data_IF_921986342633
#
_entry.id   IF_921986342633
#
_cell.length_a   1.000
_cell.length_b   1.000
_cell.length_c   1.000
_cell.angle_alpha   90.00
_cell.angle_beta   90.00
_cell.angle_gamma   90.00
#
_symmetry.space_group_name_H-M   'P 1'
#
loop_
_entity.id
_entity.type
_entity.pdbx_description
1 polymer ?
#
# COMPACT_ATOMS: atom_id res chain seq x y z
N UNK A 1 -18.03 -10.64 -4.74
CA UNK A 1 -16.62 -10.44 -5.24
C UNK A 1 -16.57 -10.48 -6.62
N UNK A 2 -16.09 -9.92 -7.45
CA UNK A 2 -15.59 -10.83 -9.10
C UNK A 2 -14.40 -10.88 -8.60
N UNK A 3 -13.75 -13.03 -9.18
CA UNK A 3 -12.60 -13.24 -8.64
C UNK A 3 -11.71 -12.88 -9.97
N UNK A 4 -10.55 -12.64 -9.30
CA UNK A 4 -9.56 -11.89 -9.94
C UNK A 4 -9.57 -12.57 -11.13
N UNK A 5 -9.04 -11.75 -12.43
CA UNK A 5 -9.31 -12.64 -13.86
C UNK A 5 -7.87 -13.23 -14.08
N UNK A 6 -7.69 -14.25 -14.07
CA UNK A 6 -6.67 -14.60 -14.51
C UNK A 6 -5.88 -14.72 -16.17
N UNK A 7 -5.22 -14.52 -16.60
CA UNK A 7 -4.44 -13.77 -17.82
C UNK A 7 -3.56 -14.68 -18.20
N UNK A 8 -3.98 -14.97 -19.51
CA UNK A 8 -2.45 -15.84 -20.12
C UNK A 8 -1.51 -15.02 -20.53
N UNK A 9 -0.22 -15.69 -20.16
CA UNK A 9 0.89 -15.35 -19.89
C UNK A 9 1.38 -14.47 -19.00
N UNK A 10 0.85 -14.40 -17.97
CA UNK A 10 0.94 -13.65 -16.93
C UNK A 10 1.90 -14.77 -16.16
N UNK A 11 3.33 -13.94 -16.11
CA UNK A 11 4.15 -14.53 -15.03
C UNK A 11 4.11 -14.57 -13.61
N UNK A 12 3.74 -13.50 -12.76
CA UNK A 12 3.50 -13.46 -11.11
C UNK A 12 2.55 -12.46 -11.33
N UNK A 13 1.53 -12.27 -10.15
CA UNK A 13 0.95 -11.20 -9.64
C UNK A 13 1.25 -10.66 -8.57
N UNK A 14 1.30 -9.44 -8.33
CA UNK A 14 1.34 -8.37 -6.72
C UNK A 14 0.09 -7.89 -6.66
N UNK A 15 -0.53 -8.33 -5.85
CA UNK A 15 -1.60 -7.31 -4.70
C UNK A 15 -0.75 -6.30 -4.06
N UNK A 16 -1.24 -5.25 -4.03
CA UNK A 16 -0.51 -4.03 -2.73
C UNK A 16 -1.65 -3.48 -2.17
N UNK A 17 -1.91 -4.14 -0.83
CA UNK A 17 -3.11 -3.72 -0.19
C UNK A 17 -2.85 -2.22 0.86
N UNK A 18 -3.29 -1.48 1.38
CA UNK A 18 -2.85 -0.52 1.84
C UNK A 18 -3.98 -1.01 3.19
N UNK A 19 -3.48 -0.87 4.65
CA UNK A 19 -3.78 -0.68 6.02
C UNK A 19 -5.05 -0.62 6.17
N UNK A 20 -5.78 -0.80 6.83
CA UNK A 20 -7.15 -0.15 7.81
C UNK A 20 -7.17 1.41 8.31
N UNK A 21 -7.93 2.02 8.22
CA UNK A 21 -8.37 3.43 8.90
C UNK A 21 -7.80 3.43 10.15
N UNK A 22 -6.79 4.27 10.91
CA UNK A 22 -6.03 4.65 11.76
C UNK A 22 -6.79 6.15 12.44
N UNK A 23 -6.88 6.28 13.95
CA UNK A 23 -7.37 7.56 14.44
C UNK A 23 -6.37 8.81 13.75
N UNK A 24 -4.90 9.10 13.53
CA UNK A 24 -4.13 9.31 12.96
C UNK A 24 -4.77 9.58 11.50
N UNK A 25 -5.27 8.76 10.32
CA UNK A 25 -5.57 8.84 9.52
C UNK A 25 -6.47 10.29 9.51
N UNK A 26 -7.85 9.72 10.20
CA UNK A 26 -8.88 10.44 10.07
C UNK A 26 -8.68 11.77 10.92
N UNK A 27 -8.01 11.89 11.74
CA UNK A 27 -7.31 13.37 11.96
C UNK A 27 -6.40 14.49 10.49
N UNK A 28 -5.80 13.29 9.80
CA UNK A 28 -4.79 14.02 8.63
C UNK A 28 -3.51 14.06 9.47
N UNK A 29 -3.16 13.61 10.26
CA UNK A 29 -1.92 13.52 11.20
C UNK A 29 -0.96 12.60 10.25
N UNK A 30 0.38 13.44 10.23
CA UNK A 30 1.14 13.01 9.65
C UNK A 30 2.07 11.84 10.60
N UNK A 31 1.61 10.31 9.81
CA UNK A 31 2.00 9.00 10.95
C UNK A 31 3.70 8.36 10.47
N UNK A 32 4.23 8.83 9.38
CA UNK A 32 5.44 8.28 9.03
C UNK A 32 5.72 7.10 9.67
N UNK A 33 6.42 6.82 10.32
CA UNK A 33 7.19 5.59 11.11
C UNK A 33 6.47 5.39 12.57
N UNK A 34 5.65 6.57 12.58
CA UNK A 34 4.53 6.08 13.53
C UNK A 34 4.13 4.96 13.82
N UNK A 35 3.93 4.31 15.16
CA UNK A 35 3.49 3.06 15.48
C UNK A 35 1.92 3.73 15.53
N UNK A 36 0.45 3.20 15.55
CA UNK A 36 -0.81 2.98 15.62
C UNK A 36 -1.51 1.99 15.43
N UNK A 37 -2.65 1.97 16.56
CA UNK A 37 -3.47 0.49 16.15
C UNK A 37 -4.32 1.21 15.00
N UNK A 38 -5.08 0.20 14.01
CA UNK A 38 -6.29 0.03 13.60
C UNK A 38 -7.41 1.20 14.59
N UNK A 39 -7.85 2.23 13.91
CA UNK A 39 -9.55 2.23 14.69
C UNK A 39 -10.60 1.23 14.24
N UNK A 40 -11.60 1.44 15.26
CA UNK A 40 -12.58 0.25 15.00
C UNK A 40 -13.13 -0.21 13.62
N UNK A 41 -12.99 1.54 13.30
CA UNK A 41 -13.64 1.66 11.82
C UNK A 41 -12.65 0.64 10.52
N UNK A 42 -11.16 1.24 10.71
CA UNK A 42 -10.75 0.66 10.62
C UNK A 42 -10.22 -1.21 10.68
N UNK A 43 -10.30 -1.66 11.98
CA UNK A 43 -10.95 -3.22 12.25
C UNK A 43 -11.41 -3.77 10.91
N UNK A 44 -13.28 -3.22 11.03
CA UNK A 44 -13.74 -3.44 9.98
C UNK A 44 -13.84 -3.19 8.87
N UNK A 45 -13.22 -2.42 8.27
CA UNK A 45 -12.54 -2.02 7.15
C UNK A 45 -11.65 -3.52 6.94
N UNK A 46 -10.80 -3.59 7.44
CA UNK A 46 -10.22 -5.27 7.66
C UNK A 46 -10.80 -6.22 7.30
N UNK A 47 -11.96 -6.31 8.03
CA UNK A 47 -12.70 -7.85 7.93
C UNK A 47 -13.64 -7.72 6.81
N UNK A 48 -14.04 -6.52 6.32
CA UNK A 48 -14.47 -6.65 4.75
C UNK A 48 -13.69 -6.95 3.46
N UNK A 49 -12.50 -6.74 3.93
CA UNK A 49 -11.20 -6.80 2.50
C UNK A 49 -10.78 -8.63 2.64
N UNK A 50 -11.29 -9.16 3.68
CA UNK A 50 -10.75 -10.67 4.18
C UNK A 50 -11.21 -11.41 2.60
N UNK A 51 -12.66 -11.47 2.24
CA UNK A 51 -12.73 -12.40 1.51
C UNK A 51 -12.04 -12.20 0.18
N UNK A 52 -12.72 -11.15 -0.37
CA UNK A 52 -12.06 -10.30 -1.77
C UNK A 52 -10.48 -10.30 -1.77
N UNK A 53 -9.46 -10.34 -0.47
CA UNK A 53 -8.10 -10.20 -1.13
C UNK A 53 -7.52 -11.88 -1.04
N UNK A 54 -8.32 -12.53 -0.19
CA UNK A 54 -7.61 -13.90 0.00
C UNK A 54 -8.19 -15.07 -1.28
N UNK A 55 -9.08 -14.15 -2.54
CA UNK A 55 -9.74 -14.74 -3.13
C UNK A 55 -8.34 -14.60 -4.19
N UNK A 56 -7.37 -13.58 -4.36
CA UNK A 56 -6.21 -13.84 -4.87
C UNK A 56 -5.07 -14.81 -4.46
N UNK A 57 -5.66 -15.64 -3.54
CA UNK A 57 -4.89 -17.55 -3.30
C UNK A 57 -3.37 -17.03 -3.25
N UNK A 58 -2.66 -15.53 -2.14
CA UNK A 58 -1.52 -15.89 -2.32
C UNK A 58 -0.14 -16.63 -2.11
N UNK A 59 0.28 -16.88 -2.63
CA UNK A 59 1.77 -17.70 -2.08
C UNK A 59 2.52 -17.68 -1.08
N UNK A 60 2.83 -16.42 -1.31
CA UNK A 60 3.23 -15.17 -0.25
C UNK A 60 2.47 -13.91 0.48
N UNK A 61 2.47 -13.77 1.68
CA UNK A 61 1.89 -12.84 2.37
C UNK A 61 2.76 -12.13 3.12
N UNK A 62 3.50 -10.90 2.92
CA UNK A 62 4.09 -10.18 3.37
C UNK A 62 3.56 -8.85 4.24
N UNK A 63 4.15 -8.10 4.98
CA UNK A 63 3.52 -6.72 6.25
C UNK A 63 4.64 -5.96 6.46
N UNK A 64 4.31 -4.81 6.56
CA UNK A 64 5.31 -3.99 7.11
C UNK A 64 5.35 -3.77 8.65
N UNK A 65 6.00 -3.92 9.64
CA UNK A 65 6.54 -3.92 10.65
C UNK A 65 5.29 -3.55 12.12
N UNK A 66 4.69 -2.38 11.08
CA UNK A 66 4.12 -1.30 11.70
C UNK A 66 2.65 -1.57 12.08
N UNK A 67 2.29 -1.84 13.44
CA UNK A 67 0.89 -2.52 13.87
C UNK A 67 0.22 -2.41 13.22
N UNK A 68 -0.59 -0.74 12.44
CA UNK A 68 -1.93 -1.26 11.49
C UNK A 68 -1.70 -2.04 10.04
N UNK A 69 -0.31 -1.74 9.77
CA UNK A 69 -0.71 -2.61 8.50
C UNK A 69 -0.43 -4.36 9.01
N UNK A 70 0.36 -4.79 9.70
CA UNK A 70 0.54 -6.37 10.63
C UNK A 70 -0.77 -6.66 10.91
N UNK A 71 -1.72 -5.75 11.70
CA UNK A 71 -3.07 -6.11 12.42
C UNK A 71 -4.36 -6.31 11.16
N UNK A 72 -3.80 -5.93 9.98
CA UNK A 72 -4.99 -5.51 8.72
C UNK A 72 -4.07 -7.15 8.05
N UNK A 73 -3.16 -7.53 7.60
CA UNK A 73 -2.48 -8.78 7.20
C UNK A 73 -3.30 -9.86 8.26
N UNK A 74 -2.49 -10.02 9.31
CA UNK A 74 -3.24 -10.95 10.35
C UNK A 74 -5.22 -10.92 10.22
N UNK A 75 -5.73 -10.21 10.28
CA UNK A 75 -7.15 -9.92 9.46
C UNK A 75 -6.90 -10.86 7.94
N UNK A 76 -6.68 -10.76 7.18
CA UNK A 76 -6.28 -11.54 5.88
C UNK A 76 -6.18 -12.84 5.57
N UNK A 77 -4.93 -12.87 7.23
CA UNK A 77 -4.76 -14.24 7.18
C UNK A 77 -5.37 -15.36 7.92
N UNK A 78 -6.32 -15.10 8.41
CA UNK A 78 -7.50 -15.96 8.94
C UNK A 78 -8.15 -16.30 8.07
N UNK A 79 -8.29 -16.40 7.32
CA UNK A 79 -8.28 -16.54 5.29
C UNK A 79 -7.96 -17.91 4.75
N UNK A 80 -6.24 -17.77 5.14
CA UNK A 80 -5.55 -18.32 4.43
C UNK A 80 -4.14 -19.46 5.26
N UNK A 81 -5.01 -20.33 6.41
CA UNK A 81 -4.37 -21.13 7.18
C UNK A 81 -3.07 -21.39 6.97
N UNK A 82 -2.92 -21.60 6.27
CA UNK A 82 -1.34 -22.27 4.96
C UNK A 82 -0.53 -21.07 4.98
N UNK A 83 -0.72 -20.47 5.57
CA UNK A 83 0.42 -19.14 5.25
C UNK A 83 0.83 -18.38 6.43
N UNK A 84 2.09 -18.16 6.15
CA UNK A 84 2.67 -17.22 7.15
C UNK A 84 2.59 -15.98 7.05
N UNK A 85 2.85 -15.21 8.05
CA UNK A 85 3.27 -14.01 7.44
C UNK A 85 4.69 -13.50 7.80
N UNK A 86 5.07 -12.86 6.56
CA UNK A 86 6.27 -12.60 6.56
C UNK A 86 6.54 -10.96 6.47
N UNK A 87 7.40 -10.54 8.08
CA UNK A 87 7.50 -9.35 8.28
C UNK A 87 8.40 -8.56 7.68
N UNK A 88 8.53 -7.14 7.01
CA UNK A 88 9.78 -6.24 6.44
C UNK A 88 9.37 -4.82 6.94
N UNK A 89 10.45 -4.18 7.40
CA UNK A 89 10.64 -2.99 8.17
C UNK A 89 10.67 -2.36 6.74
N UNK A 90 11.28 -2.72 5.73
CA UNK A 90 11.64 -2.02 4.29
C UNK A 90 10.13 -1.96 3.82
N UNK A 91 9.36 -2.27 4.03
CA UNK A 91 7.56 -1.82 3.64
C UNK A 91 6.85 -1.22 4.59
N UNK A 92 8.07 -0.43 5.47
CA UNK A 92 7.20 0.75 5.90
C UNK A 92 6.53 2.15 5.11
N UNK A 93 6.24 2.83 5.97
CA UNK A 93 5.72 3.90 4.59
C UNK A 93 6.82 4.92 5.18
N UNK A 94 6.52 6.16 3.91
CA UNK A 94 7.68 7.26 3.53
C UNK A 94 7.84 7.65 5.03
N UNK A 95 8.88 7.49 5.95
CA UNK A 95 9.38 8.30 6.82
C UNK A 95 9.52 9.82 6.25
N UNK A 96 8.90 10.70 7.28
CA UNK A 96 8.30 11.87 6.98
C UNK A 96 8.96 12.88 8.31
N UNK A 97 10.10 12.32 8.82
CA UNK A 97 10.95 13.27 9.60
C UNK A 97 10.65 14.44 10.89
N UNK A 98 10.66 15.54 10.91
CA UNK A 98 10.07 16.40 11.40
C UNK A 98 8.46 16.03 11.91
N UNK A 99 7.75 16.46 10.77
CA UNK A 99 6.63 16.01 10.30
C UNK A 99 5.58 15.07 11.21
N UNK A 100 6.27 13.87 11.59
CA UNK A 100 5.32 12.77 12.25
C UNK A 100 4.74 13.22 13.68
N UNK A 101 3.66 13.12 13.72
CA UNK A 101 2.21 13.31 14.58
C UNK A 101 2.08 15.05 14.53
N UNK A 102 2.66 15.52 13.40
CA UNK A 102 1.77 17.14 13.10
C UNK A 102 0.57 16.39 12.59
N UNK A 103 -0.38 17.22 12.44
CA UNK A 103 -1.83 17.71 11.67
C UNK A 103 -1.27 18.35 10.86
N UNK A 104 -1.80 18.18 9.71
CA UNK A 104 -1.88 19.28 8.42
C UNK A 104 -1.29 20.52 8.72
N UNK A 105 -2.80 21.55 9.06
CA UNK A 105 -2.50 22.81 9.53
C UNK A 105 -1.15 23.22 10.32
N UNK A 106 -0.85 22.19 11.60
CA UNK A 106 0.20 22.75 12.24
C UNK A 106 2.02 22.49 11.20
N UNK A 107 1.61 21.37 10.66
CA UNK A 107 3.37 21.12 9.66
C UNK A 107 3.03 22.07 8.66
N UNK A 108 2.10 22.89 8.08
CA UNK A 108 2.59 23.90 7.38
C UNK A 108 2.89 25.42 8.06
N UNK A 109 1.98 25.27 9.41
CA UNK A 109 2.36 26.43 10.34
C UNK A 109 3.97 26.22 10.73
N UNK A 110 4.48 25.23 11.23
CA UNK A 110 6.07 24.79 11.52
C UNK A 110 6.63 24.86 10.30
N UNK A 111 6.43 24.76 8.99
CA UNK A 111 6.80 24.35 8.10
C UNK A 111 6.15 25.26 6.62
N UNK A 112 6.37 26.65 6.31
CA UNK A 112 5.77 27.37 5.60
C UNK A 112 5.94 26.61 4.20
N UNK A 113 7.05 26.55 3.66
CA UNK A 113 7.78 26.24 2.81
C UNK A 113 6.92 24.38 2.11
N UNK A 114 6.33 23.93 2.87
CA UNK A 114 6.02 22.54 2.97
C UNK A 114 4.99 22.29 1.92
N UNK A 115 3.94 23.53 1.93
CA UNK A 115 2.78 23.07 0.89
C UNK A 115 3.54 23.17 -0.41
N UNK A 116 3.98 23.97 -0.79
CA UNK A 116 4.67 24.30 -1.91
C UNK A 116 5.76 23.58 -2.11
N UNK A 117 6.67 22.82 -1.87
CA UNK A 117 7.12 21.29 -1.66
C UNK A 117 6.57 20.20 -2.30
N UNK A 118 5.23 19.73 -1.41
CA UNK A 118 4.00 18.52 -1.51
C UNK A 118 3.43 19.53 -2.42
N UNK A 119 3.37 20.84 -3.64
CA UNK A 119 2.69 20.97 -4.92
C UNK A 119 3.71 20.88 -6.09
N UNK A 120 5.01 20.86 -5.39
CA UNK A 120 6.31 20.92 -6.42
C UNK A 120 5.49 19.57 -7.15
N UNK A 121 6.95 19.21 -8.21
CA UNK A 121 7.30 18.10 -9.37
C UNK A 121 8.28 17.39 -8.47
N UNK A 122 9.29 18.53 -8.20
CA UNK A 122 10.83 17.87 -7.34
C UNK A 122 10.56 16.86 -6.33
N UNK A 123 11.71 16.03 -6.61
CA UNK A 123 11.32 14.88 -5.14
C UNK A 123 12.56 15.45 -3.98
N UNK A 124 11.91 15.78 -2.50
CA UNK A 124 12.41 16.21 -1.45
C UNK A 124 12.50 15.32 -0.62
N UNK A 125 13.26 15.93 0.61
CA UNK A 125 13.36 15.06 1.81
C UNK A 125 12.92 15.68 2.64
N UNK A 126 11.26 14.98 3.46
CA UNK A 126 9.92 15.29 3.99
C UNK A 126 10.87 15.44 5.42
N UNK A 127 10.00 16.66 5.97
CA UNK A 127 10.37 17.19 7.13
C UNK A 127 11.61 17.28 7.96
N UNK A 128 12.59 17.25 6.79
CA UNK A 128 14.40 17.48 6.75
C UNK A 128 14.78 16.70 6.77
N UNK A 129 14.48 15.36 7.95
CA UNK A 129 15.33 14.31 8.26
C UNK A 129 14.65 13.24 8.20
N UNK A 130 13.59 12.90 7.21
CA UNK A 130 12.70 11.73 6.46
C UNK A 130 13.40 11.51 5.35
N UNK A 131 12.28 10.36 4.61
CA UNK A 131 12.89 10.01 3.18
C UNK A 131 12.53 11.38 2.26
N UNK A 132 13.14 10.65 0.70
CA UNK A 132 12.46 11.54 -0.46
C UNK A 132 11.94 10.24 -1.17
N UNK A 133 11.26 10.25 -1.73
CA UNK A 133 10.11 9.17 -2.73
C UNK A 133 11.31 8.35 -3.26
N UNK A 134 12.80 8.59 -3.95
CA UNK A 134 13.40 7.79 -4.54
C UNK A 134 13.89 6.84 -3.31
N UNK A 135 14.18 7.51 -1.98
CA UNK A 135 14.76 6.19 -0.87
C UNK A 135 14.35 5.48 -0.62
N UNK A 136 12.33 5.86 -0.87
CA UNK A 136 11.00 4.80 -0.56
C UNK A 136 11.13 3.54 -1.59
N UNK A 137 11.31 4.69 -2.88
CA UNK A 137 11.16 3.55 -3.81
C UNK A 137 12.12 2.26 -3.67
N UNK A 138 13.51 2.73 -3.91
CA UNK A 138 14.87 2.12 -4.39
C UNK A 138 14.74 0.88 -2.79
N UNK A 139 14.04 1.17 -1.64
CA UNK A 139 13.97 0.27 -0.03
C UNK A 139 12.78 -0.90 -0.79
N UNK A 140 11.47 -0.32 -1.58
CA UNK A 140 10.26 -1.06 -1.62
C UNK A 140 10.77 -2.09 -2.54
N UNK A 141 11.24 -1.49 -3.95
CA UNK A 141 11.63 -2.50 -5.08
C UNK A 141 12.64 -3.61 -4.18
N UNK A 142 13.45 -3.40 -3.89
CA UNK A 142 14.57 -4.46 -3.13
C UNK A 142 13.93 -5.52 -2.67
N UNK A 143 12.93 -5.56 -1.64
CA UNK A 143 11.95 -6.40 -0.18
C UNK A 143 11.02 -6.58 -1.52
N UNK A 144 10.27 -5.75 -2.47
CA UNK A 144 9.50 -6.56 -3.04
C UNK A 144 9.62 -7.83 -4.13
N UNK A 145 10.94 -6.93 -4.88
CA UNK A 145 11.89 -7.89 -5.97
C UNK A 145 12.23 -8.89 -5.17
N UNK A 146 13.16 -9.14 -4.09
CA UNK A 146 13.39 -10.55 -3.05
C UNK A 146 12.15 -11.66 -2.56
N UNK A 147 11.55 -10.60 -2.49
CA UNK A 147 9.99 -11.45 -2.22
C UNK A 147 9.16 -12.20 -3.58
N UNK A 148 9.21 -11.34 -4.71
CA UNK A 148 8.83 -11.97 -5.89
C UNK A 148 9.84 -13.27 -6.45
N UNK A 149 10.91 -13.54 -5.77
CA UNK A 149 11.74 -14.76 -6.45
C UNK A 149 11.22 -15.68 -5.64
N UNK A 150 10.84 -15.50 -4.48
CA UNK A 150 10.11 -16.51 -3.29
C UNK A 150 9.15 -17.41 -4.04
N UNK A 151 8.27 -16.91 -4.43
CA UNK A 151 6.91 -17.22 -5.29
C UNK A 151 7.27 -17.97 -6.70
N UNK A 152 6.24 -18.87 -6.70
CA UNK A 152 6.43 -19.67 -8.35
C UNK A 152 6.17 -18.73 -9.35
N UNK A 153 6.39 -19.20 -10.67
CA UNK A 153 5.67 -18.75 -11.55
C UNK A 153 4.08 -18.91 -11.96
N UNK A 154 3.26 -17.99 -12.29
CA UNK A 154 1.84 -17.42 -11.63
C UNK A 154 1.66 -17.55 -10.37
N UNK A 155 2.02 -17.55 -9.93
CA UNK A 155 2.23 -17.07 -8.05
C UNK A 155 1.69 -15.49 -7.87
N UNK A 156 1.31 -15.51 -6.67
CA UNK A 156 0.95 -14.37 -6.29
C UNK A 156 1.62 -14.00 -4.99
N UNK A 157 1.52 -12.97 -5.02
CA UNK A 157 2.10 -11.99 -3.34
C UNK A 157 1.50 -10.85 -3.15
N UNK A 158 1.05 -11.22 -2.13
CA UNK A 158 0.58 -10.00 -1.49
C UNK A 158 1.50 -9.41 -0.35
N UNK A 159 1.25 -8.00 -0.66
CA UNK A 159 1.93 -7.04 0.46
C UNK A 159 1.24 -5.91 1.30
N UNK A 160 0.94 -6.25 2.22
CA UNK A 160 -0.07 -5.12 2.98
C UNK A 160 1.07 -4.42 3.62
N UNK A 161 0.69 -2.90 3.05
CA UNK A 161 1.60 -1.25 3.75
C UNK A 161 1.02 -0.42 3.60
N UNK A 162 1.14 0.55 3.37
CA UNK A 162 0.57 1.98 3.36
C UNK A 162 0.13 2.97 1.75
N UNK A 163 0.10 3.72 2.32
CA UNK A 163 -0.61 5.20 0.81
C UNK A 163 0.36 5.19 0.35
N UNK A 164 1.63 6.08 0.62
CA UNK A 164 2.56 6.69 -0.32
C UNK A 164 3.06 5.49 -0.60
N UNK A 165 3.67 4.70 -0.05
CA UNK A 165 4.33 3.13 -0.31
C UNK A 165 4.00 2.57 -1.47
N UNK A 166 2.71 2.37 -1.24
CA UNK A 166 2.31 1.98 -2.22
C UNK A 166 2.24 2.19 -3.51
N UNK A 167 1.66 3.72 -3.61
CA UNK A 167 1.83 4.24 -4.91
C UNK A 167 3.04 4.80 -5.52
N UNK A 168 4.13 4.44 -4.63
CA UNK A 168 5.58 5.08 -5.05
C UNK A 168 5.99 3.84 -5.77
N UNK A 169 5.70 2.40 -4.88
CA UNK A 169 6.04 1.22 -5.60
C UNK A 169 5.13 0.72 -6.93
N UNK A 170 4.30 1.20 -6.50
CA UNK A 170 3.03 0.85 -8.47
C UNK A 170 3.44 1.94 -9.25
N UNK A 171 4.17 3.20 -9.34
CA UNK A 171 4.65 3.48 -10.29
C UNK A 171 6.17 3.49 -10.41
N UNK A 172 6.87 2.86 -9.76
CA UNK A 172 7.84 2.66 -9.88
C UNK A 172 8.13 1.24 -11.17
N UNK A 173 7.41 0.38 -10.21
CA UNK A 173 6.85 -1.13 -11.45
C UNK A 173 6.66 -1.12 -12.35
N UNK A 174 5.50 0.04 -12.71
CA UNK A 174 5.20 0.93 -14.11
C UNK A 174 6.00 1.38 -14.89
N UNK A 175 7.40 1.51 -14.50
CA UNK A 175 8.20 2.84 -15.24
C UNK A 175 7.72 4.03 -15.18
N UNK A 176 7.29 4.95 -14.27
CA UNK A 176 6.62 6.34 -14.39
C UNK A 176 7.36 7.05 -13.87
N UNK A 177 7.53 7.74 -14.35
CA UNK A 177 8.33 9.36 -13.54
C UNK A 177 6.92 10.00 -12.29
N UNK A 178 7.75 10.38 -11.27
CA UNK A 178 7.11 11.16 -10.38
C UNK A 178 5.56 11.64 -10.59
N UNK A 179 5.78 12.42 -11.67
CA UNK A 179 4.84 13.39 -11.79
C UNK A 179 3.58 13.10 -12.71
N UNK A 180 4.07 12.13 -13.29
CA UNK A 180 3.12 11.08 -14.22
C UNK A 180 2.03 10.44 -13.13
N UNK A 181 3.08 9.87 -12.21
CA UNK A 181 2.69 9.00 -11.00
C UNK A 181 1.92 9.20 -10.84
N UNK A 182 2.01 10.62 -9.90
CA UNK A 182 1.01 11.31 -8.59
C UNK A 182 -0.04 11.65 -10.17
N UNK A 183 0.07 12.17 -11.45
CA UNK A 183 -1.04 13.01 -11.98
C UNK A 183 -2.54 11.37 -12.35
N UNK A 184 -1.74 10.12 -12.63
CA UNK A 184 -2.74 9.43 -12.76
C UNK A 184 -3.05 8.48 -11.58
N UNK A 185 -2.61 7.94 -10.74
CA UNK A 185 -2.40 7.14 -9.56
C UNK A 185 -3.29 8.19 -8.40
N UNK A 186 -4.52 8.27 -8.04
CA UNK A 186 -5.43 8.44 -6.95
C UNK A 186 -4.64 8.00 -5.65
N UNK A 187 -4.96 8.79 -4.74
CA UNK A 187 -4.62 8.51 -3.25
C UNK A 187 -4.94 6.73 -2.88
N UNK A 188 -4.52 5.80 -2.56
CA UNK A 188 -4.99 4.21 -2.39
C UNK A 188 -5.96 4.59 -1.11
N UNK A 189 -7.15 4.22 -1.05
CA UNK A 189 -7.62 4.63 0.44
C UNK A 189 -7.32 3.45 0.83
N UNK A 190 -8.15 3.15 2.81
CA UNK A 190 -7.65 2.45 3.83
C UNK A 190 -8.34 0.99 3.10
N UNK A 191 -7.66 -0.11 3.39
CA UNK A 191 -8.00 -1.73 2.81
C UNK A 191 -8.64 -1.50 1.60
N UNK A 192 -8.19 -0.57 0.57
CA UNK A 192 -8.09 -0.63 -0.87
C UNK A 192 -6.38 -1.23 -1.35
N UNK A 193 -6.79 -1.99 -2.47
CA UNK A 193 -5.70 -2.29 -3.51
C UNK A 193 -5.45 -2.09 -4.33
N UNK A 194 -3.98 -2.60 -4.51
CA UNK A 194 -3.53 -2.34 -6.31
C UNK A 194 -3.27 -3.88 -6.52
N UNK A 195 -3.87 -4.04 -8.21
CA UNK A 195 -3.76 -5.45 -8.60
C UNK A 195 -2.83 -5.33 -9.45
N UNK A 196 -1.44 -5.72 -9.76
CA UNK A 196 -0.04 -5.86 -10.95
C UNK A 196 -0.13 -7.12 -11.46
N UNK A 197 0.22 -7.27 -12.56
CA UNK A 197 0.64 -8.39 -13.08
C UNK A 197 1.75 -8.44 -13.84
N UNK A 198 3.02 -9.44 -14.08
CA UNK A 198 3.86 -9.26 -14.53
C UNK A 198 3.90 -10.29 -15.71
N UNK A 199 4.18 -9.48 -17.11
CA UNK A 199 4.06 -9.94 -18.39
C UNK A 199 5.60 -9.85 -19.11
N UNK A 200 6.41 -10.75 -19.59
CA UNK A 200 7.18 -10.48 -20.50
C UNK A 200 7.95 -9.48 -19.84
N UNK A 201 8.31 -9.55 -18.55
CA UNK A 201 9.10 -8.89 -17.76
C UNK A 201 9.39 -7.02 -17.89
N UNK A 202 7.61 -7.04 -17.90
CA UNK A 202 7.04 -5.80 -17.90
C UNK A 202 6.00 -5.78 -16.37
N UNK A 203 5.54 -5.06 -15.76
CA UNK A 203 4.71 -4.94 -14.84
C UNK A 203 3.15 -4.07 -15.59
N UNK A 204 2.46 -4.93 -15.50
CA UNK A 204 0.92 -3.80 -15.74
C UNK A 204 0.07 -4.11 -14.25
N UNK A 205 -0.35 -2.36 -14.53
CA UNK A 205 -1.83 -2.52 -13.57
C UNK A 205 -3.07 -3.10 -13.87
N UNK A 206 -3.56 -3.85 -13.33
CA UNK A 206 -4.73 -4.71 -13.67
C UNK A 206 -6.00 -3.63 -12.81
N UNK A 207 -5.47 -3.26 -11.92
CA UNK A 207 -6.51 -2.53 -11.29
C UNK A 207 -6.04 -1.51 -10.06
N UNK A 208 -6.86 -0.39 -10.08
CA UNK A 208 -5.65 0.49 -8.64
C UNK A 208 -6.92 1.03 -7.53
N UNK A 209 -6.61 0.87 -6.69
CA UNK A 209 -8.12 1.18 -5.75
C UNK A 209 -9.41 0.68 -6.17
N UNK A 210 -8.84 -0.15 -5.86
CA UNK A 210 -9.89 -1.76 -5.56
C UNK A 210 -10.33 -1.63 -4.10
N UNK A 211 -11.55 -1.85 -4.14
CA UNK A 211 -12.19 -2.48 -2.51
C UNK A 211 -13.18 -3.18 -2.46
N UNK A 212 -13.65 -3.51 -1.33
CA UNK A 212 -14.69 -4.68 -1.24
C UNK A 212 -15.95 -4.22 -1.41
N UNK A 213 -16.76 -4.72 -1.71
CA UNK A 213 -18.11 -4.06 -2.03
C UNK A 213 -18.65 -4.49 -0.55
N UNK A 214 -19.03 -2.74 0.58
CA UNK A 214 -20.06 -2.41 1.35
C UNK A 214 -21.40 -2.82 0.97
N UNK A 215 -22.57 -3.70 1.29
CA UNK A 215 -23.55 -4.25 1.36
C UNK A 215 -24.45 -3.14 1.02
N UNK A 216 -24.33 -1.86 0.31
CA UNK A 216 -25.26 -1.02 -0.18
C UNK A 216 -24.97 -0.94 -1.98
N UNK A 217 -23.79 -1.22 -2.22
CA UNK A 217 -23.76 -1.45 -3.56
C UNK A 217 -24.08 -2.98 -4.41
N UNK A 218 -25.03 -3.50 -3.83
CA UNK A 218 -25.46 -5.11 -4.24
C UNK A 218 -26.64 -4.33 -5.19
N UNK A 219 -26.72 -5.18 -6.62
CA UNK A 219 -27.21 -4.03 -7.42
C UNK A 219 -28.59 -5.05 -7.35
N UNK A 220 -28.94 -3.88 -7.07
CA UNK A 220 -31.03 -4.88 -6.90
C UNK A 220 -31.87 -5.77 -7.52
N UNK A 221 -31.73 -6.89 -7.20
CA UNK A 221 -32.57 -7.93 -8.02
C UNK A 221 -33.86 -7.27 -8.85
#
# INVERSE_FOLDING_TARGET
VTPPIDRPGRRRRLVVLRHGLTDHNARGVWQGHLDSPLAEEGVAQAEAAVEAVASYRPDLVASSDLQRARDTALAVLRALPDQELRIDRRLREIHVGQWQGLEKSDMLTRFPDAGDLLAGREDFRRGGDGETYGELGDRMGEVVGELLEEIPDGGTLLVVTHGVSARVLTGDLLGLDRATSWGILAGLGNCHWAELGEYEDRWRLVGWNLRARFGEDAPGG
#
